data_IF_243963476765
#
_entry.id   IF_243963476765
#
_cell.length_a   1.000
_cell.length_b   1.000
_cell.length_c   1.000
_cell.angle_alpha   90.00
_cell.angle_beta   90.00
_cell.angle_gamma   90.00
#
_symmetry.space_group_name_H-M   'P 1'
#
loop_
_entity.id
_entity.type
_entity.pdbx_description
1 polymer ?
#
# COMPACT_ATOMS: atom_id res chain seq x y z
N UNK A 1 -17.63 -7.60 -13.82
CA UNK A 1 -16.25 -7.33 -13.47
C UNK A 1 -15.65 -7.83 -12.13
N UNK A 2 -16.69 -8.61 -11.20
CA UNK A 2 -16.54 -8.76 -9.97
C UNK A 2 -16.15 -10.17 -10.12
N UNK A 3 -16.62 -11.14 -10.93
CA UNK A 3 -16.41 -12.75 -11.12
C UNK A 3 -14.71 -12.58 -11.41
N UNK A 4 -13.94 -11.77 -12.27
CA UNK A 4 -12.90 -11.75 -12.76
C UNK A 4 -12.04 -11.67 -11.32
N UNK A 5 -12.36 -10.32 -10.14
CA UNK A 5 -11.59 -9.90 -9.28
C UNK A 5 -11.28 -11.03 -8.39
N UNK A 6 -12.54 -11.95 -8.17
CA UNK A 6 -12.88 -13.07 -7.06
C UNK A 6 -12.44 -14.22 -7.69
N UNK A 7 -12.08 -14.65 -8.93
CA UNK A 7 -10.84 -15.88 -9.00
C UNK A 7 -9.74 -15.28 -9.30
N UNK A 8 -9.57 -13.61 -9.30
CA UNK A 8 -8.07 -13.30 -9.02
C UNK A 8 -7.19 -13.61 -7.31
N UNK A 9 -8.35 -13.14 -6.73
CA UNK A 9 -8.25 -13.17 -5.06
C UNK A 9 -8.28 -14.55 -5.17
N UNK A 10 -8.62 -15.41 -5.51
CA UNK A 10 -9.12 -16.71 -5.31
C UNK A 10 -7.36 -17.48 -5.27
N UNK A 11 -7.15 -17.04 -6.63
CA UNK A 11 -6.13 -17.62 -6.60
C UNK A 11 -4.67 -17.44 -6.09
N UNK A 12 -4.99 -15.58 -5.70
CA UNK A 12 -3.89 -15.71 -5.14
C UNK A 12 -3.71 -16.12 -3.35
N UNK A 13 -5.30 -16.19 -2.73
CA UNK A 13 -5.05 -16.65 -1.67
C UNK A 13 -4.75 -18.29 -1.39
N UNK A 14 -4.87 -19.02 -2.95
CA UNK A 14 -4.24 -20.29 -3.00
C UNK A 14 -2.72 -20.53 -3.05
N UNK A 15 -2.00 -19.08 -3.65
CA UNK A 15 -0.46 -18.85 -3.59
C UNK A 15 -0.08 -18.50 -2.50
N UNK A 16 -0.71 -18.71 -0.72
CA UNK A 16 -0.39 -17.86 0.13
C UNK A 16 0.40 -16.52 0.20
N UNK A 17 1.41 -16.80 0.82
CA UNK A 17 2.40 -15.87 1.45
C UNK A 17 2.79 -15.04 -0.40
N UNK A 18 3.48 -15.71 -1.79
CA UNK A 18 3.46 -14.68 -2.41
C UNK A 18 2.36 -14.19 -3.06
N UNK A 19 1.31 -14.67 -3.02
CA UNK A 19 -0.47 -14.35 -3.83
C UNK A 19 -0.37 -13.19 -2.68
N UNK A 20 -0.66 -13.50 -1.41
CA UNK A 20 -0.60 -11.74 -0.75
C UNK A 20 0.57 -11.25 -0.85
N UNK A 21 2.16 -11.14 -1.05
CA UNK A 21 2.74 -10.09 -1.24
C UNK A 21 2.54 -9.51 -2.89
N UNK A 22 2.03 -10.15 -4.07
CA UNK A 22 1.65 -9.86 -4.97
C UNK A 22 0.43 -8.77 -4.84
N UNK A 23 -0.92 -9.40 -4.32
CA UNK A 23 -1.61 -8.56 -3.81
C UNK A 23 -1.10 -7.22 -3.38
N UNK A 24 -0.90 -7.18 -2.50
CA UNK A 24 -0.08 -6.02 -0.98
C UNK A 24 0.48 -5.31 -2.46
N UNK A 25 1.26 -5.88 -3.28
CA UNK A 25 1.79 -4.53 -4.57
C UNK A 25 0.90 -4.31 -4.88
N UNK A 26 -0.04 -4.75 -5.34
CA UNK A 26 -1.10 -4.07 -6.69
C UNK A 26 -1.83 -3.12 -5.74
N UNK A 27 -2.07 -3.40 -4.38
CA UNK A 27 -2.78 -2.64 -3.76
C UNK A 27 -2.09 -1.47 -2.92
N UNK A 28 -0.54 -1.15 -2.76
CA UNK A 28 0.38 -0.48 -2.07
C UNK A 28 0.39 0.55 -3.81
N UNK A 29 0.29 0.15 -4.99
CA UNK A 29 0.02 0.35 -6.09
C UNK A 29 -1.20 0.89 -6.32
N UNK A 30 -1.26 1.92 -7.70
CA UNK A 30 -2.59 2.55 -7.80
C UNK A 30 -4.09 1.52 -8.40
N UNK A 31 -3.11 0.00 -8.02
CA UNK A 31 -4.70 -0.60 -8.61
C UNK A 31 -5.64 -1.15 -7.62
N UNK A 32 -7.36 -0.91 -7.68
CA UNK A 32 -7.87 -0.97 -6.81
C UNK A 32 -7.79 -2.19 -6.21
N UNK A 33 -6.96 -3.03 -5.48
CA UNK A 33 -6.84 -4.17 -5.01
C UNK A 33 -7.27 -4.19 -3.56
N UNK A 34 -7.74 -5.38 -2.79
CA UNK A 34 -7.57 -5.27 -1.61
C UNK A 34 -7.10 -5.99 -0.66
N UNK A 35 -5.69 -5.71 -0.34
CA UNK A 35 -4.61 -6.81 0.22
C UNK A 35 -5.27 -7.19 1.69
N UNK A 36 -5.99 -6.64 2.12
CA UNK A 36 -6.76 -6.82 3.56
C UNK A 36 -7.89 -8.07 3.37
N UNK A 37 -8.13 -8.27 2.65
CA UNK A 37 -9.09 -9.61 2.36
C UNK A 37 -8.51 -10.55 2.11
N UNK A 38 -6.79 -10.74 1.22
CA UNK A 38 -6.11 -11.50 1.19
C UNK A 38 -5.31 -12.06 2.22
N UNK A 39 -5.18 -10.85 3.16
CA UNK A 39 -4.22 -10.98 4.56
C UNK A 39 -4.97 -11.52 5.29
N UNK A 40 -6.28 -11.29 5.77
CA UNK A 40 -7.38 -11.85 6.43
C UNK A 40 -7.93 -13.42 6.43
N UNK A 41 -7.71 -13.35 5.17
CA UNK A 41 -8.29 -14.93 4.48
C UNK A 41 -7.37 -16.09 5.09
N UNK A 42 -5.90 -15.68 4.33
CA UNK A 42 -4.76 -16.73 5.03
C UNK A 42 -4.76 -16.40 6.52
N UNK A 43 -4.56 -15.59 6.95
CA UNK A 43 -4.69 -15.79 8.85
C UNK A 43 -5.39 -16.81 9.29
N UNK A 44 -6.77 -16.84 8.52
CA UNK A 44 -8.09 -17.42 9.13
C UNK A 44 -7.73 -19.00 8.59
N UNK A 45 -7.31 -19.21 7.00
CA UNK A 45 -6.38 -20.65 7.26
C UNK A 45 -5.17 -21.21 7.79
N UNK A 46 -5.11 -20.39 9.06
CA UNK A 46 -3.91 -20.47 9.66
C UNK A 46 -2.43 -20.67 9.13
N UNK A 47 -2.19 -19.69 8.72
CA UNK A 47 -0.80 -18.84 8.16
C UNK A 47 -0.19 -18.05 9.28
N UNK A 48 1.05 -18.12 9.79
CA UNK A 48 1.30 -17.61 10.51
C UNK A 48 1.28 -15.74 10.46
N UNK A 49 0.50 -15.25 11.56
CA UNK A 49 0.04 -13.82 11.39
C UNK A 49 1.61 -12.82 10.87
N UNK A 50 2.49 -13.37 11.56
CA UNK A 50 3.80 -12.24 11.07
C UNK A 50 4.56 -12.93 9.81
N UNK A 51 4.41 -13.68 9.45
CA UNK A 51 4.67 -13.87 7.94
C UNK A 51 4.35 -13.19 6.83
N UNK A 52 2.63 -13.51 6.74
CA UNK A 52 1.45 -12.17 6.54
C UNK A 52 2.11 -11.21 6.32
N UNK A 53 2.02 -10.83 7.76
CA UNK A 53 2.05 -9.23 7.75
C UNK A 53 3.66 -8.54 7.25
N UNK A 54 4.46 -9.52 7.74
CA UNK A 54 6.12 -9.12 6.90
C UNK A 54 5.64 -9.12 4.89
N UNK A 55 5.08 -10.27 4.29
CA UNK A 55 4.79 -10.44 2.85
C UNK A 55 4.06 -9.07 2.48
N UNK A 56 2.73 -9.04 3.34
CA UNK A 56 2.39 -7.65 2.98
C UNK A 56 2.91 -6.13 3.18
N UNK A 57 3.18 -6.05 4.04
CA UNK A 57 4.25 -4.85 3.94
C UNK A 57 5.32 -4.68 3.56
N UNK A 58 6.13 -5.81 2.65
CA UNK A 58 7.14 -6.07 1.84
C UNK A 58 6.36 -5.60 0.48
N UNK A 59 5.49 -6.14 -0.09
CA UNK A 59 4.57 -6.09 -1.11
C UNK A 59 3.77 -4.64 -1.19
N UNK A 60 3.36 -4.11 -0.24
CA UNK A 60 3.00 -2.65 -0.09
C UNK A 60 3.93 -1.67 -0.46
N UNK A 61 5.21 -1.46 0.15
CA UNK A 61 6.49 -1.14 -0.07
C UNK A 61 6.19 -0.84 -0.95
N UNK A 62 6.57 -2.04 -1.80
CA UNK A 62 7.28 -2.29 -3.10
C UNK A 62 6.74 -1.62 -4.31
N UNK A 63 5.09 -2.00 -3.99
CA UNK A 63 4.20 -1.02 -4.29
C UNK A 63 4.00 0.57 -4.88
N UNK A 64 4.12 0.80 -3.86
CA UNK A 64 4.47 2.85 -3.25
C UNK A 64 5.79 3.14 -3.55
N UNK A 65 6.52 2.13 -3.63
CA UNK A 65 8.32 2.73 -4.32
C UNK A 65 8.03 2.68 -6.05
N UNK A 66 6.70 1.84 -6.62
CA UNK A 66 6.67 1.97 -8.21
C UNK A 66 5.62 3.98 -8.03
N UNK A 67 5.19 3.86 -7.07
CA UNK A 67 4.39 5.09 -7.06
C UNK A 67 5.58 6.61 -7.14
N UNK A 68 6.35 6.14 -6.25
CA UNK A 68 7.69 7.23 -5.64
C UNK A 68 8.29 7.57 -7.47
N UNK A 69 8.51 6.31 -8.03
CA UNK A 69 9.77 6.42 -9.08
C UNK A 69 8.91 6.87 -10.27
N UNK A 70 7.90 6.36 -10.28
CA UNK A 70 6.89 7.68 -11.09
C UNK A 70 7.03 9.15 -11.05
N UNK A 71 6.69 9.63 -9.73
CA UNK A 71 6.63 11.23 -9.56
C UNK A 71 8.05 11.55 -9.88
N UNK A 72 9.17 10.59 -9.58
CA UNK A 72 10.81 10.70 -9.56
C UNK A 72 10.62 10.91 -11.30
N UNK A 73 9.76 10.06 -11.88
CA UNK A 73 10.71 10.70 -13.68
C UNK A 73 9.61 11.95 -13.97
N UNK A 74 8.65 12.10 -12.93
CA UNK A 74 8.23 13.63 -13.49
C UNK A 74 7.29 13.90 -14.71
N UNK A 75 6.67 12.40 -15.07
CA UNK A 75 5.37 12.35 -16.21
C UNK A 75 4.38 12.73 -15.70
N UNK A 76 3.78 14.04 -15.19
CA UNK A 76 2.49 14.08 -15.22
C UNK A 76 1.38 13.38 -16.18
N UNK A 77 1.88 13.54 -17.32
CA UNK A 77 0.81 12.60 -18.35
C UNK A 77 0.54 11.42 -17.95
N UNK A 78 1.73 10.57 -17.41
CA UNK A 78 1.27 8.97 -17.05
C UNK A 78 0.69 9.21 -16.09
N UNK A 79 1.06 9.91 -14.96
CA UNK A 79 0.24 10.10 -13.93
C UNK A 79 -1.13 10.12 -13.64
N UNK A 80 -1.53 11.45 -14.52
CA UNK A 80 -2.78 11.32 -14.92
C UNK A 80 -3.79 10.10 -16.05
N UNK A 81 -3.28 9.65 -16.47
CA UNK A 81 -3.32 8.51 -17.39
C UNK A 81 -3.50 7.63 -16.17
N UNK A 82 -2.64 6.92 -15.89
CA UNK A 82 -2.55 5.48 -15.39
C UNK A 82 -3.18 5.65 -13.75
N UNK A 83 -2.84 6.68 -13.33
CA UNK A 83 -2.92 7.13 -11.64
C UNK A 83 -4.17 7.99 -11.71
N UNK A 84 -4.52 8.41 -12.46
CA UNK A 84 -5.99 8.98 -12.24
C UNK A 84 -5.93 10.08 -11.22
N UNK A 85 -4.61 10.54 -10.92
CA UNK A 85 -4.45 11.31 -9.71
C UNK A 85 -4.17 13.10 -11.00
N UNK A 86 -5.34 13.97 -10.32
CA UNK A 86 -4.98 15.18 -11.39
C UNK A 86 -3.81 15.93 -10.69
N UNK A 87 -2.63 16.54 -11.91
CA UNK A 87 -1.56 17.52 -11.42
C UNK A 87 -2.23 17.99 -9.85
N UNK A 88 -3.43 18.61 -10.25
CA UNK A 88 -3.24 19.63 -8.98
C UNK A 88 -3.40 19.21 -7.50
N UNK A 89 -3.34 17.86 -7.08
CA UNK A 89 -3.58 16.77 -6.56
C UNK A 89 -2.34 17.16 -5.88
N UNK A 90 -1.24 16.54 -6.62
CA UNK A 90 0.35 16.58 -6.85
C UNK A 90 1.15 17.46 -6.43
N UNK A 91 0.62 18.59 -6.95
CA UNK A 91 0.99 19.94 -6.76
C UNK A 91 0.59 20.46 -5.13
N UNK A 92 -0.73 20.68 -4.81
CA UNK A 92 -0.73 20.56 -3.66
C UNK A 92 -0.12 19.54 -2.57
N UNK A 93 0.12 18.69 -2.74
CA UNK A 93 0.40 17.81 -2.01
C UNK A 93 2.20 18.37 -1.71
N UNK A 94 2.94 18.28 -2.70
CA UNK A 94 4.39 18.62 -2.88
C UNK A 94 4.28 20.44 -2.19
N UNK A 95 3.46 21.16 -2.25
CA UNK A 95 3.52 22.34 -1.20
C UNK A 95 3.16 21.97 0.04
N UNK A 96 2.46 20.90 0.16
CA UNK A 96 2.31 20.39 1.49
C UNK A 96 3.37 19.75 2.18
N UNK A 97 4.25 19.17 1.32
CA UNK A 97 5.38 18.46 2.06
C UNK A 97 7.01 19.31 1.73
N UNK A 98 7.12 20.46 1.29
CA UNK A 98 8.38 21.32 1.06
C UNK A 98 8.45 21.37 2.07
N UNK A 99 9.70 21.51 2.50
CA UNK A 99 10.27 21.36 3.82
C UNK A 99 10.29 20.32 5.26
N UNK A 100 9.26 19.36 4.55
CA UNK A 100 8.89 18.28 5.75
C UNK A 100 9.53 17.20 5.60
N UNK A 101 10.13 17.07 4.04
CA UNK A 101 11.28 15.62 4.50
C UNK A 101 10.27 14.48 3.66
N UNK A 102 11.73 13.49 3.80
CA UNK A 102 11.17 11.79 3.59
C UNK A 102 10.50 11.39 3.98
N UNK A 103 10.39 11.56 5.32
CA UNK A 103 9.91 11.29 7.13
C UNK A 103 8.45 11.05 6.56
N UNK A 104 7.81 12.14 5.47
CA UNK A 104 6.27 11.88 5.32
C UNK A 104 6.32 10.33 4.74
N UNK A 105 6.71 9.73 4.15
CA UNK A 105 6.45 8.11 3.80
C UNK A 105 5.81 7.75 4.89
N UNK A 106 6.47 7.86 5.85
CA UNK A 106 5.52 7.64 7.03
C UNK A 106 3.59 7.28 6.72
N UNK A 107 3.36 8.72 6.33
CA UNK A 107 1.73 8.70 6.36
C UNK A 107 1.30 8.16 4.83
N UNK A 108 2.13 7.11 4.00
CA UNK A 108 1.79 6.21 3.17
C UNK A 108 1.16 4.99 3.50
N UNK A 109 1.13 4.90 4.78
CA UNK A 109 -0.54 3.85 5.19
C UNK A 109 -1.37 4.44 4.91
N UNK A 110 -2.03 5.31 4.72
CA UNK A 110 -3.16 6.28 4.58
C UNK A 110 -3.82 6.01 3.19
N UNK A 111 -4.85 4.76 3.16
CA UNK A 111 -5.76 4.80 1.68
C UNK A 111 -5.76 6.19 1.07
N UNK A 112 -5.81 6.01 -0.64
CA UNK A 112 -6.10 7.11 -1.28
C UNK A 112 -4.89 7.96 -1.49
N UNK A 113 -4.40 8.88 0.11
CA UNK A 113 -3.69 9.80 -0.22
C UNK A 113 -2.61 9.03 0.07
N UNK A 114 -2.02 8.24 0.62
CA UNK A 114 -0.35 7.66 0.69
C UNK A 114 0.55 7.71 -1.35
N UNK A 115 -0.75 7.18 -2.11
CA UNK A 115 -0.20 6.96 -3.33
C UNK A 115 -0.06 8.61 -3.72
N UNK A 116 -0.38 9.70 -3.37
CA UNK A 116 -0.53 11.01 -4.08
C UNK A 116 0.77 11.16 -3.41
N UNK A 117 0.98 10.99 -1.78
CA UNK A 117 2.50 10.90 -1.02
C UNK A 117 3.38 10.61 -1.92
N UNK A 118 3.45 9.17 -2.46
CA UNK A 118 4.60 8.78 -2.66
C UNK A 118 4.96 9.57 -4.14
N UNK A 119 4.21 9.52 -4.80
CA UNK A 119 4.40 10.32 -6.04
C UNK A 119 4.88 11.96 -5.74
N UNK A 120 4.34 12.45 -4.84
CA UNK A 120 5.11 14.09 -4.70
C UNK A 120 6.39 14.26 -4.07
N UNK A 121 6.41 13.25 -2.98
CA UNK A 121 7.82 12.63 -2.85
C UNK A 121 9.26 12.02 -3.83
N UNK A 122 8.52 11.42 -4.53
CA UNK A 122 9.55 10.86 -5.43
C UNK A 122 9.30 12.42 -6.40
N UNK A 123 8.79 13.11 -6.96
CA UNK A 123 8.85 14.56 -7.68
C UNK A 123 9.60 14.87 -7.30
N UNK A 124 9.80 15.48 -5.92
CA UNK A 124 10.61 15.85 -4.97
C UNK A 124 12.24 15.65 -4.82
N UNK A 125 12.32 14.75 -5.69
CA UNK A 125 13.32 13.51 -5.13
C UNK A 125 14.11 13.58 -3.82
N UNK A 126 12.89 13.01 -2.70
CA UNK A 126 12.99 12.89 -1.40
C UNK A 126 13.94 11.96 -1.16
N UNK A 127 15.01 11.76 -0.01
CA UNK A 127 16.24 10.35 -0.43
C UNK A 127 15.11 9.13 -0.01
N UNK A 128 15.71 8.54 -1.06
CA UNK A 128 15.04 7.25 -1.42
C UNK A 128 14.98 5.78 0.20
N UNK A 129 16.17 6.30 0.67
CA UNK A 129 16.19 4.97 2.16
C UNK A 129 15.85 5.47 3.06
N UNK A 130 15.83 6.80 2.92
CA UNK A 130 14.20 7.20 4.14
C UNK A 130 12.84 7.13 3.62
N UNK A 131 12.52 7.55 2.83
CA UNK A 131 11.37 7.10 2.23
C UNK A 131 11.32 5.64 2.22
N UNK A 132 12.02 4.86 1.80
CA UNK A 132 11.16 3.29 1.66
C UNK A 132 11.15 2.79 3.35
N UNK A 133 12.32 3.27 3.83
CA UNK A 133 12.23 3.10 5.59
C UNK A 133 10.66 3.54 6.30
N UNK A 134 10.83 4.83 5.81
CA UNK A 134 9.28 5.18 6.57
C UNK A 134 8.12 4.95 6.38
N UNK A 135 8.10 4.61 4.50
CA UNK A 135 6.98 4.17 3.94
C UNK A 135 6.61 2.81 4.97
N UNK A 136 7.80 1.67 5.02
CA UNK A 136 7.64 0.25 5.47
C UNK A 136 7.28 0.69 6.86
N UNK A 137 7.83 1.38 7.88
CA UNK A 137 7.20 1.77 8.82
C UNK A 137 5.60 1.65 9.34
N UNK A 138 5.30 3.01 8.26
CA UNK A 138 3.69 3.33 7.99
C UNK A 138 3.07 2.39 7.84
N UNK A 139 3.50 1.49 6.97
CA UNK A 139 2.20 0.37 6.47
C UNK A 139 2.91 -1.06 7.23
N UNK A 140 3.80 -1.70 7.91
CA UNK A 140 4.00 -1.90 8.74
C UNK A 140 2.46 -1.89 9.91
N UNK A 141 2.64 -1.07 10.42
CA UNK A 141 1.64 -0.21 11.83
C UNK A 141 0.40 -0.76 11.05
N UNK A 142 0.01 -0.32 10.01
CA UNK A 142 -1.31 -0.40 9.06
C UNK A 142 -1.70 -1.87 9.08
N UNK A 143 -0.82 -2.71 9.10
CA UNK A 143 -1.43 -4.01 9.21
C UNK A 143 -1.50 -4.54 10.18
N UNK A 144 -0.64 -4.20 11.00
CA UNK A 144 -0.64 -4.64 12.74
C UNK A 144 -2.52 -4.70 13.35
N UNK A 145 -1.97 -2.96 12.89
CA UNK A 145 -3.59 -2.35 13.63
C UNK A 145 -4.44 -3.30 12.63
N UNK A 146 -4.56 -3.39 11.32
CA UNK A 146 -5.42 -4.17 11.23
C UNK A 146 -5.78 -5.34 11.32
N UNK A 147 -4.82 -6.35 11.98
CA UNK A 147 -4.99 -7.38 12.59
C UNK A 147 -5.44 -7.47 13.66
N UNK A 148 -5.16 -6.44 14.62
CA UNK A 148 -5.74 -6.19 16.12
C UNK A 148 -6.70 -5.93 15.98
N UNK A 149 -7.79 -4.90 14.90
CA UNK A 149 -8.98 -4.76 14.84
C UNK A 149 -9.74 -5.85 14.54
N UNK A 150 -9.39 -6.81 13.72
CA UNK A 150 -10.07 -7.69 13.58
C UNK A 150 -10.08 -9.17 14.25
N UNK A 151 -8.96 -9.30 15.33
CA UNK A 151 -8.91 -9.80 16.42
C UNK A 151 -9.93 -9.49 16.98
N UNK A 152 -10.04 -8.16 17.70
CA UNK A 152 -10.93 -7.41 18.64
C UNK A 152 -12.44 -7.80 18.33
N UNK A 153 -12.76 -7.90 16.81
CA UNK A 153 -13.93 -7.65 16.21
C UNK A 153 -14.24 -8.93 16.27
N UNK A 154 -13.59 -9.97 16.02
CA UNK A 154 -13.92 -11.34 16.15
C UNK A 154 -14.45 -11.58 17.66
N UNK A 155 -13.80 -11.57 18.31
CA UNK A 155 -13.91 -12.08 19.91
C UNK A 155 -14.99 -11.29 20.50
N UNK A 156 -15.60 -10.11 20.05
CA UNK A 156 -16.95 -9.26 20.32
C UNK A 156 -18.20 -10.01 19.06
N UNK A 157 -18.18 -10.89 18.49
CA UNK A 157 -19.24 -11.19 17.18
C UNK A 157 -19.36 -12.74 17.39
N UNK A 158 -18.42 -13.42 18.00
CA UNK A 158 -18.54 -14.91 18.27
C UNK A 158 -18.21 -15.36 20.15
N UNK A 159 -18.07 -14.22 20.58
CA UNK A 159 -18.26 -14.14 22.32
C UNK A 159 -19.85 -13.72 22.37
#
# INVERSE_FOLDING_TARGET
MDAFIDSTIQLLIDWGLPGLFISAMLAGSIIPFSSELVLVTLVKLGLNPTACILAATLGNTVGGMTCYYMGRLGKISWIEKYFKVKKEKIDKMVTFLQGKGALMAFFTFLPAIGEVVAIALGFMRSNTWLTVTSMFIGKLLRYILLLYVLENAWNIVAG
#
